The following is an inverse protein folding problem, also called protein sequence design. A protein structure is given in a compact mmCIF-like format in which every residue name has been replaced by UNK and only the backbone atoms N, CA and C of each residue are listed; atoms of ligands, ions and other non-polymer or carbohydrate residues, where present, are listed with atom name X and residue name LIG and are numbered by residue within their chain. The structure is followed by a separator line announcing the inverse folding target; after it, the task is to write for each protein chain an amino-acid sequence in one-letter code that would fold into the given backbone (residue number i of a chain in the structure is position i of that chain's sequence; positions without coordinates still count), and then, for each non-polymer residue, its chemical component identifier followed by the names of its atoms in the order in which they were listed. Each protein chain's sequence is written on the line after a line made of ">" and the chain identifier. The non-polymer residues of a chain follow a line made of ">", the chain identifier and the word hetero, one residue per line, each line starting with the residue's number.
data_IF_104870597398
#
_entry.id   IF_104870597398
#
_cell.length_a   1.000
_cell.length_b   1.000
_cell.length_c   1.000
_cell.angle_alpha   90.00
_cell.angle_beta   90.00
_cell.angle_gamma   90.00
#
_symmetry.space_group_name_H-M   'P 1'
#
loop_
_entity.id
_entity.type
_entity.pdbx_description
1 polymer ?
#
# COMPACT_ATOMS: atom_id res chain seq x y z
N UNK A 1 -2.45 24.18 13.93
CA UNK A 1 -3.00 23.68 12.29
C UNK A 1 -3.78 22.46 13.25
N UNK A 2 -5.21 22.50 13.06
CA UNK A 2 -6.30 21.54 13.36
C UNK A 2 -6.15 19.83 12.66
N UNK A 3 -6.10 18.91 12.92
CA UNK A 3 -6.32 17.76 12.69
C UNK A 3 -7.14 17.27 11.39
N UNK A 4 -8.39 18.51 11.31
CA UNK A 4 -9.49 18.39 10.40
C UNK A 4 -8.85 19.35 8.97
N UNK A 5 -8.08 19.88 8.74
CA UNK A 5 -7.09 20.39 7.93
C UNK A 5 -5.66 19.77 7.29
N UNK A 6 -5.10 18.74 8.50
CA UNK A 6 -4.57 17.70 7.59
C UNK A 6 -5.27 16.40 7.01
N UNK A 7 -6.24 15.89 7.54
CA UNK A 7 -7.08 14.91 6.69
C UNK A 7 -7.69 15.20 5.82
N UNK A 8 -8.76 16.98 5.44
CA UNK A 8 -8.52 17.27 4.08
C UNK A 8 -7.67 17.25 3.00
N UNK A 9 -6.20 17.52 3.67
CA UNK A 9 -5.50 18.00 2.26
C UNK A 9 -4.89 16.44 2.07
N UNK A 10 -4.92 15.38 2.59
CA UNK A 10 -4.59 14.21 2.31
C UNK A 10 -5.97 13.89 1.80
N UNK A 11 -6.95 13.54 1.59
CA UNK A 11 -8.10 12.92 1.28
C UNK A 11 -8.28 13.89 0.00
N UNK A 12 -7.76 15.01 -0.65
CA UNK A 12 -7.73 15.99 -1.62
C UNK A 12 -6.50 15.52 -2.37
N UNK A 13 -5.28 15.10 -1.23
CA UNK A 13 -4.17 14.36 -2.44
C UNK A 13 -4.44 13.31 -2.91
N UNK A 14 -5.33 12.84 -2.35
CA UNK A 14 -5.78 10.93 -2.83
C UNK A 14 -6.55 11.30 -3.91
N UNK A 15 -7.78 11.80 -3.90
CA UNK A 15 -8.63 11.86 -5.13
C UNK A 15 -7.78 12.46 -6.26
N UNK A 16 -7.31 13.63 -6.52
CA UNK A 16 -6.96 14.49 -6.92
C UNK A 16 -5.64 13.55 -8.43
N UNK A 17 -4.62 12.54 -7.20
CA UNK A 17 -3.85 11.38 -7.86
C UNK A 17 -4.38 10.32 -8.60
N UNK A 18 -5.60 9.91 -7.62
CA UNK A 18 -6.30 8.98 -8.63
C UNK A 18 -6.97 9.33 -9.85
N UNK A 19 -7.56 10.34 -9.86
CA UNK A 19 -7.93 10.61 -10.98
C UNK A 19 -7.17 10.80 -12.25
N UNK A 20 -5.83 11.40 -11.84
CA UNK A 20 -4.83 11.32 -12.63
C UNK A 20 -4.44 10.57 -13.23
N UNK A 21 -4.28 9.55 -12.31
CA UNK A 21 -4.25 8.13 -12.47
C UNK A 21 -4.77 7.59 -13.84
N UNK A 22 -6.06 7.61 -13.55
CA UNK A 22 -7.18 6.93 -13.95
C UNK A 22 -7.09 7.53 -15.73
N UNK A 23 -6.93 8.91 -15.86
CA UNK A 23 -6.57 9.71 -16.36
C UNK A 23 -5.63 9.46 -17.40
N UNK A 24 -4.87 9.43 -17.16
CA UNK A 24 -3.38 8.63 -17.66
C UNK A 24 -3.32 7.55 -18.18
N UNK A 25 -3.75 6.30 -17.56
CA UNK A 25 -4.04 5.03 -18.23
C UNK A 25 -5.22 4.88 -19.35
N UNK A 26 -6.04 5.57 -19.29
CA UNK A 26 -7.08 5.69 -20.29
C UNK A 26 -6.30 6.41 -21.37
N UNK A 27 -5.35 7.33 -21.29
CA UNK A 27 -4.85 8.10 -22.35
C UNK A 27 -3.95 7.52 -23.45
N UNK A 28 -2.99 6.54 -21.95
CA UNK A 28 -2.10 5.56 -22.46
C UNK A 28 -2.91 4.60 -23.53
N UNK A 29 -4.09 3.39 -22.64
CA UNK A 29 -4.90 2.95 -23.78
C UNK A 29 -5.27 3.50 -25.40
N UNK A 30 -5.74 4.75 -24.84
CA UNK A 30 -6.31 5.29 -26.45
C UNK A 30 -5.04 5.36 -27.39
N UNK A 31 -4.03 5.79 -27.13
CA UNK A 31 -2.47 6.31 -27.59
C UNK A 31 -2.46 5.23 -28.40
N UNK A 32 -2.39 4.10 -27.30
CA UNK A 32 -1.81 2.37 -27.86
C UNK A 32 -2.91 2.29 -28.89
N UNK A 33 -3.98 2.55 -28.94
CA UNK A 33 -5.22 2.11 -30.32
C UNK A 33 -4.96 3.12 -31.04
N UNK A 34 -5.25 4.34 -30.98
CA UNK A 34 -4.71 5.20 -32.29
C UNK A 34 -3.18 4.59 -32.63
N UNK A 35 -2.52 4.56 -32.81
CA UNK A 35 -0.90 3.87 -32.96
C UNK A 35 -1.18 2.50 -33.61
N UNK A 36 -2.20 1.91 -33.11
CA UNK A 36 -2.16 0.50 -33.68
C UNK A 36 -3.14 0.53 -34.98
N UNK A 37 -4.32 1.40 -35.25
CA UNK A 37 -5.14 1.74 -36.11
C UNK A 37 -3.94 2.42 -37.35
N UNK A 38 -3.78 3.09 -37.19
CA UNK A 38 -2.80 4.08 -38.25
C UNK A 38 -1.51 2.51 -38.73
N UNK A 39 -1.28 1.83 -37.96
CA UNK A 39 -0.12 0.82 -38.79
C UNK A 39 -1.27 -0.29 -39.35
N UNK A 40 -2.37 -0.64 -38.62
CA UNK A 40 -3.49 -1.28 -39.88
C UNK A 40 -3.90 -0.52 -41.14
N UNK A 41 -4.05 0.80 -40.99
CA UNK A 41 -4.31 1.63 -42.34
C UNK A 41 -2.87 1.49 -43.27
N UNK A 42 -1.74 1.66 -42.53
CA UNK A 42 -0.94 1.39 -43.75
C UNK A 42 -0.26 0.51 -43.82
N UNK A 43 -0.66 -0.65 -43.72
CA UNK A 43 -0.75 -2.11 -43.80
C UNK A 43 -1.88 -2.31 -45.33
N UNK A 44 -3.35 -1.68 -45.21
CA UNK A 44 -4.57 -1.54 -45.64
C UNK A 44 -5.08 -0.77 -46.62
N UNK A 45 -4.26 0.39 -46.72
CA UNK A 45 -4.25 1.54 -47.94
C UNK A 45 -2.91 1.97 -48.59
N UNK A 46 -3.34 1.47 -49.95
CA UNK A 46 -2.11 2.66 -50.71
C UNK A 46 -2.23 3.92 -50.13
N UNK A 47 -0.71 4.30 -49.21
CA UNK A 47 -0.52 5.21 -48.85
C UNK A 47 -1.36 6.64 -48.98
N UNK A 48 -1.77 7.05 -47.50
CA UNK A 48 -2.18 8.61 -47.22
C UNK A 48 -1.45 9.50 -48.01
N UNK A 49 -2.04 10.52 -48.57
CA UNK A 49 -1.75 11.49 -49.33
C UNK A 49 -1.17 12.51 -48.28
N UNK A 50 0.15 12.62 -48.72
CA UNK A 50 0.47 13.68 -47.90
C UNK A 50 1.62 13.77 -46.93
N UNK A 51 2.06 12.35 -46.24
CA UNK A 51 3.10 12.03 -45.32
C UNK A 51 4.21 12.76 -44.92
N UNK A 52 5.29 13.17 -44.59
CA UNK A 52 6.60 13.33 -44.53
C UNK A 52 7.13 12.18 -44.76
N UNK A 53 8.36 12.22 -45.33
CA UNK A 53 9.31 11.14 -45.44
C UNK A 53 9.92 10.38 -44.62
N UNK A 54 9.85 10.84 -43.65
CA UNK A 54 10.46 9.75 -42.21
C UNK A 54 9.58 8.65 -41.75
N UNK A 55 7.97 8.47 -42.20
CA UNK A 55 7.20 7.85 -42.00
C UNK A 55 7.22 6.15 -42.83
N UNK A 56 8.44 6.45 -43.86
CA UNK A 56 8.44 4.88 -44.47
C UNK A 56 10.18 3.84 -44.20
N UNK A 57 10.76 5.36 -43.72
CA UNK A 57 12.24 5.16 -43.11
C UNK A 57 12.56 3.96 -42.59
N UNK A 58 12.19 3.79 -41.68
CA UNK A 58 12.38 2.49 -40.90
C UNK A 58 11.11 2.02 -40.29
N UNK A 59 10.54 0.25 -40.44
CA UNK A 59 10.02 -0.59 -39.73
C UNK A 59 10.13 -0.30 -38.31
N UNK A 60 11.32 -0.54 -37.83
CA UNK A 60 11.92 -0.59 -36.41
C UNK A 60 11.59 0.70 -35.77
N UNK A 61 11.20 1.71 -36.26
CA UNK A 61 10.78 3.03 -35.03
C UNK A 61 9.23 2.83 -34.39
N UNK A 62 8.28 2.01 -35.13
CA UNK A 62 6.53 1.55 -34.84
C UNK A 62 7.20 0.75 -33.54
N UNK A 63 7.95 -0.40 -34.04
CA UNK A 63 8.21 -1.34 -32.73
C UNK A 63 8.61 -0.82 -31.50
N UNK A 64 9.75 0.27 -31.67
CA UNK A 64 10.81 0.68 -30.66
C UNK A 64 9.53 1.51 -29.76
N UNK A 65 9.04 2.68 -30.67
CA UNK A 65 7.66 3.42 -30.29
C UNK A 65 6.88 2.73 -28.97
N UNK A 66 5.78 1.58 -29.27
CA UNK A 66 5.18 0.34 -28.49
C UNK A 66 5.96 -0.29 -27.30
N UNK A 67 6.78 -0.28 -27.56
CA UNK A 67 7.75 -1.25 -26.25
C UNK A 67 8.06 0.12 -25.87
N UNK A 68 8.39 1.31 -25.73
CA UNK A 68 8.52 2.23 -24.82
C UNK A 68 7.60 2.78 -24.39
N UNK A 69 6.49 2.80 -25.26
CA UNK A 69 5.17 3.17 -24.53
C UNK A 69 4.45 1.88 -23.46
N UNK A 70 5.46 0.78 -23.31
CA UNK A 70 4.17 -0.86 -22.59
C UNK A 70 5.05 -0.23 -21.58
N UNK A 71 6.43 0.12 -21.81
CA UNK A 71 7.67 0.22 -20.57
C UNK A 71 7.56 1.08 -19.49
N UNK A 72 7.20 1.95 -20.68
CA UNK A 72 6.50 3.34 -19.39
C UNK A 72 5.18 2.99 -18.66
N UNK A 73 4.16 2.45 -19.02
CA UNK A 73 2.87 2.34 -18.34
C UNK A 73 3.06 1.25 -17.85
N UNK A 74 3.89 0.30 -17.99
CA UNK A 74 4.29 -1.01 -16.77
C UNK A 74 5.31 -0.47 -15.86
N UNK A 75 6.31 0.41 -15.65
CA UNK A 75 6.99 1.40 -14.81
C UNK A 75 5.84 2.39 -13.88
N UNK A 76 4.60 2.78 -14.75
CA UNK A 76 4.06 3.87 -14.17
C UNK A 76 2.76 2.69 -12.86
N UNK A 77 2.49 1.72 -13.46
CA UNK A 77 1.62 1.12 -12.75
C UNK A 77 2.61 0.36 -11.84
N UNK A 78 4.09 -0.12 -12.16
CA UNK A 78 4.76 -0.75 -10.75
C UNK A 78 5.42 0.53 -10.06
N UNK A 79 5.03 1.90 -10.34
CA UNK A 79 4.92 2.74 -9.07
C UNK A 79 4.09 2.45 -8.01
N UNK A 80 3.54 2.06 -7.56
CA UNK A 80 2.57 1.58 -6.23
C UNK A 80 2.70 3.33 -5.81
N UNK A 81 1.59 4.04 -5.05
CA UNK A 81 2.00 4.91 -4.62
C UNK A 81 2.17 4.64 -3.48
N UNK A 82 3.08 5.66 -2.60
CA UNK A 82 4.00 5.46 -0.98
C UNK A 82 2.67 5.73 -0.26
N UNK A 83 1.04 5.95 -0.51
CA UNK A 83 0.19 5.87 0.03
C UNK A 83 -0.65 4.57 0.28
N UNK A 84 -0.11 3.70 0.93
CA UNK A 84 -1.31 2.57 1.31
C UNK A 84 -1.54 3.51 2.59
N UNK A 85 -3.11 3.27 2.66
CA UNK A 85 -3.72 3.86 4.01
C UNK A 85 -2.95 3.70 5.05
N UNK A 86 -2.69 4.59 5.69
CA UNK A 86 -1.98 4.64 7.29
C UNK A 86 -1.95 3.03 7.61
N UNK A 87 -1.17 2.86 7.87
CA UNK A 87 -1.14 1.18 8.39
C UNK A 87 -2.25 1.77 10.13
N UNK A 88 -3.18 0.67 10.41
CA UNK A 88 -3.93 0.85 11.53
C UNK A 88 -3.60 1.28 12.70
N UNK A 89 -2.04 0.99 13.08
CA UNK A 89 -1.42 1.31 13.97
C UNK A 89 0.04 2.01 13.46
N UNK A 90 0.64 2.85 14.13
CA UNK A 90 2.24 3.09 13.90
C UNK A 90 3.09 2.44 13.90
N UNK A 91 3.15 1.89 15.25
CA UNK A 91 3.80 0.91 15.76
C UNK A 91 3.48 -0.30 16.51
N UNK A 92 3.96 -1.49 16.78
CA UNK A 92 4.15 -2.36 16.73
C UNK A 92 5.30 -3.04 17.52
N UNK A 93 5.23 -3.21 18.86
CA UNK A 93 6.73 -4.08 20.11
C UNK A 93 5.98 -4.96 20.47
N UNK A 94 6.62 -6.38 20.14
CA UNK A 94 6.60 -7.00 21.11
C UNK A 94 7.83 -7.67 21.88
N UNK A 95 7.42 -7.48 23.31
CA UNK A 95 8.02 -7.91 24.18
C UNK A 95 8.28 -9.23 24.47
N UNK A 96 9.16 -9.77 24.34
CA UNK A 96 9.26 -11.31 24.58
C UNK A 96 10.64 -11.71 25.01
N UNK A 97 10.83 -13.47 26.12
CA UNK A 97 11.69 -13.51 26.61
C UNK A 97 12.32 -14.98 26.08
N UNK A 98 13.47 -14.99 26.50
CA UNK A 98 14.04 -16.93 25.73
C UNK A 98 13.15 -17.99 26.18
N UNK A 99 13.13 -18.49 25.55
CA UNK A 99 12.50 -20.21 26.52
C UNK A 99 11.44 -20.09 27.00
N UNK A 100 10.55 -19.16 25.82
CA UNK A 100 8.85 -19.01 26.89
C UNK A 100 7.79 -19.19 25.45
N UNK A 101 7.56 -20.18 26.18
CA UNK A 101 6.36 -21.19 24.89
C UNK A 101 4.87 -20.22 24.66
N UNK A 102 4.67 -19.37 25.85
CA UNK A 102 3.54 -18.14 25.71
C UNK A 102 3.98 -17.61 24.69
N UNK A 103 5.03 -16.79 24.81
CA UNK A 103 5.77 -15.63 23.88
C UNK A 103 5.94 -16.13 22.24
N UNK A 104 5.81 -17.63 21.91
CA UNK A 104 5.99 -18.31 21.01
C UNK A 104 4.45 -18.55 20.16
N UNK A 105 3.53 -18.73 21.44
CA UNK A 105 1.88 -18.83 20.65
C UNK A 105 1.62 -17.31 20.17
N UNK A 106 1.97 -16.60 21.12
CA UNK A 106 1.93 -15.17 20.79
C UNK A 106 2.21 -14.51 19.97
N UNK A 107 3.46 -14.93 19.58
CA UNK A 107 4.15 -14.13 17.46
C UNK A 107 3.41 -14.95 17.12
N UNK A 108 3.20 -15.96 16.96
CA UNK A 108 1.85 -17.00 16.21
C UNK A 108 0.47 -16.72 15.91
N UNK A 109 -0.04 -16.17 16.78
CA UNK A 109 -1.12 -15.11 16.48
C UNK A 109 -0.65 -13.74 15.82
N UNK A 110 0.23 -13.21 16.28
CA UNK A 110 0.61 -11.98 15.68
C UNK A 110 0.57 -12.08 14.40
N UNK A 111 2.10 -13.05 13.80
CA UNK A 111 2.18 -13.37 12.37
C UNK A 111 1.18 -13.33 11.59
N UNK A 112 -0.67 -14.11 12.23
CA UNK A 112 -1.39 -14.55 11.53
C UNK A 112 -2.23 -13.25 10.86
N UNK A 113 -1.85 -12.09 11.76
CA UNK A 113 -2.22 -10.47 11.59
C UNK A 113 -1.31 -9.96 11.18
N UNK A 114 -0.26 -10.36 10.32
CA UNK A 114 0.60 -9.55 9.91
C UNK A 114 0.48 -8.29 8.67
N UNK A 115 -0.43 -9.04 8.01
CA UNK A 115 -1.05 -7.95 7.00
C UNK A 115 -1.71 -6.80 6.96
N UNK A 116 -2.34 -6.85 8.57
CA UNK A 116 -2.90 -5.66 8.70
C UNK A 116 -2.35 -4.72 9.86
N UNK A 117 -1.15 -5.48 10.74
CA UNK A 117 -0.49 -4.81 11.85
C UNK A 117 0.76 -4.40 11.00
N UNK A 118 1.61 -3.29 11.61
CA UNK A 118 2.71 -3.23 10.84
C UNK A 118 3.67 -4.26 11.61
N UNK A 119 5.12 -3.79 10.45
CA UNK A 119 6.21 -4.08 10.86
C UNK A 119 5.90 -5.09 12.88
N UNK A 120 6.40 -6.17 12.96
CA UNK A 120 6.71 -6.31 14.19
C UNK A 120 7.81 -6.29 15.38
N UNK A 121 8.26 -5.42 15.77
CA UNK A 121 9.47 -4.86 16.52
C UNK A 121 9.76 -6.19 17.83
N UNK A 122 10.68 -6.90 17.67
CA UNK A 122 10.78 -8.00 18.57
C UNK A 122 11.73 -7.27 19.54
N UNK A 123 11.57 -7.35 20.68
CA UNK A 123 12.34 -6.46 21.76
C UNK A 123 12.38 -7.93 22.97
N UNK A 124 13.74 -8.65 23.26
CA UNK A 124 14.45 -9.29 24.30
C UNK A 124 14.03 -8.79 25.52
N UNK A 125 13.49 -8.92 26.65
CA UNK A 125 13.62 -8.19 28.16
C UNK A 125 14.49 -8.65 28.28
N UNK A 126 15.15 -9.81 27.95
CA UNK A 126 16.52 -10.31 28.93
C UNK A 126 17.31 -9.28 28.96
N UNK A 127 17.33 -9.40 27.65
CA UNK A 127 19.02 -7.94 27.25
C UNK A 127 18.73 -6.32 28.11
N UNK A 128 17.47 -6.11 28.48
CA UNK A 128 17.55 -4.95 29.52
C UNK A 128 17.22 -4.84 30.55
N UNK A 129 17.81 -5.10 31.76
CA UNK A 129 16.91 -4.89 33.39
C UNK A 129 16.09 -3.42 33.78
N UNK A 130 15.86 -2.75 33.23
CA UNK A 130 14.82 -1.54 32.92
C UNK A 130 13.73 -2.56 32.76
N UNK A 131 13.61 -3.36 30.90
CA UNK A 131 12.41 -3.89 30.63
C UNK A 131 12.27 -5.01 31.53
N UNK A 132 13.36 -5.97 31.88
CA UNK A 132 12.43 -6.98 32.73
C UNK A 132 11.80 -6.81 34.28
N UNK A 133 12.16 -5.54 35.05
CA UNK A 133 11.81 -4.64 36.07
C UNK A 133 10.25 -4.53 35.72
N UNK A 134 10.14 -4.13 34.46
CA UNK A 134 8.48 -3.40 34.11
C UNK A 134 7.90 -4.59 33.55
N UNK A 135 8.38 -5.35 33.19
CA UNK A 135 7.71 -6.71 32.41
C UNK A 135 7.93 -8.02 32.71
N UNK A 136 8.77 -8.03 33.55
CA UNK A 136 8.86 -9.90 33.78
C UNK A 136 7.91 -10.67 33.80
N UNK A 137 7.12 -10.21 34.38
CA UNK A 137 5.84 -11.14 34.96
C UNK A 137 4.84 -11.11 34.65
N UNK A 138 4.86 -10.12 33.35
CA UNK A 138 3.65 -9.76 32.62
C UNK A 138 4.06 -9.93 30.72
N UNK A 139 5.52 -11.06 30.69
CA UNK A 139 6.05 -11.61 29.23
C UNK A 139 4.94 -12.34 28.88
N UNK A 140 4.01 -12.47 27.58
CA UNK A 140 4.48 -11.51 26.07
C UNK A 140 3.66 -10.46 26.72
N UNK A 141 4.67 -9.56 26.14
CA UNK A 141 3.23 -7.95 25.88
C UNK A 141 3.35 -7.35 24.16
N UNK A 142 2.06 -6.79 24.26
CA UNK A 142 2.10 -6.24 22.95
C UNK A 142 1.77 -4.73 23.40
N UNK A 143 2.91 -3.76 22.62
CA UNK A 143 2.90 -2.53 22.87
C UNK A 143 2.48 -1.91 21.04
N UNK A 144 0.77 -0.96 20.51
CA UNK A 144 0.75 -0.97 20.30
C UNK A 144 0.62 0.92 20.00
N UNK A 145 1.28 1.53 19.16
CA UNK A 145 1.28 2.84 19.46
C UNK A 145 1.57 3.61 20.89
N UNK A 146 2.52 2.77 21.44
CA UNK A 146 3.14 2.90 22.56
C UNK A 146 2.63 2.91 23.85
N UNK A 147 1.17 2.30 23.36
CA UNK A 147 0.58 1.68 24.43
C UNK A 147 0.08 0.41 24.78
N UNK A 148 0.63 -0.30 25.49
CA UNK A 148 0.32 -1.88 26.08
C UNK A 148 -1.37 -2.09 25.80
N UNK A 149 -1.32 -2.89 25.01
CA UNK A 149 -3.15 -3.17 24.34
C UNK A 149 -3.39 -5.33 25.23
N UNK A 150 -1.70 -5.79 25.31
CA UNK A 150 -2.34 -7.08 25.44
C UNK A 150 -0.43 -7.41 26.55
N UNK A 151 -1.15 -8.10 28.00
CA UNK A 151 0.03 -8.81 28.50
C UNK A 151 -0.49 -10.36 28.90
N UNK A 152 0.67 -10.78 28.80
CA UNK A 152 0.20 -12.66 28.88
C UNK A 152 -0.27 -13.05 27.36
N UNK A 153 -1.30 -13.98 27.80
CA UNK A 153 -1.78 -14.40 26.56
C UNK A 153 -3.01 -13.64 25.72
N UNK A 154 -2.10 -13.73 24.39
CA UNK A 154 -2.82 -12.97 23.28
C UNK A 154 -3.64 -13.52 22.45
N UNK A 155 -5.04 -13.55 22.35
CA UNK A 155 -5.98 -14.39 21.71
C UNK A 155 -6.55 -13.12 20.67
N UNK A 156 -6.36 -14.40 19.67
CA UNK A 156 -6.61 -14.14 18.14
C UNK A 156 -8.29 -12.94 17.94
N UNK A 157 -9.17 -13.46 19.15
CA UNK A 157 -10.50 -12.69 18.83
C UNK A 157 -10.31 -11.35 19.50
N UNK A 158 -9.77 -11.10 20.48
CA UNK A 158 -9.31 -9.76 20.94
C UNK A 158 -8.81 -9.18 20.25
N UNK A 159 -7.57 -9.59 19.66
CA UNK A 159 -6.40 -8.66 18.69
C UNK A 159 -7.76 -8.34 17.48
N UNK A 160 -8.45 -9.00 16.91
CA UNK A 160 -9.13 -8.63 16.22
C UNK A 160 -10.58 -7.76 15.64
N UNK A 161 -11.16 -7.62 17.52
CA UNK A 161 -11.59 -6.83 17.73
C UNK A 161 -11.06 -5.41 17.70
N UNK A 162 -9.66 -5.71 18.15
CA UNK A 162 -9.09 -3.93 18.48
C UNK A 162 -8.87 -3.25 17.27
N UNK A 163 -8.66 -4.76 15.72
CA UNK A 163 -8.22 -4.18 14.57
C UNK A 163 -9.20 -3.70 14.38
N UNK A 164 -10.62 -4.23 14.04
CA UNK A 164 -11.79 -3.97 13.60
C UNK A 164 -12.46 -2.64 14.45
N UNK A 165 -11.90 -2.37 16.21
CA UNK A 165 -12.25 -0.78 16.04
C UNK A 165 -11.69 -0.20 16.13
N UNK A 166 -10.47 -0.22 15.18
CA UNK A 166 -9.18 0.44 14.69
C UNK A 166 -9.60 1.16 13.05
N UNK A 167 -10.16 -0.18 12.72
CA UNK A 167 -10.61 0.34 11.02
C UNK A 167 -12.26 1.16 11.36
N UNK A 168 -12.84 0.84 12.10
CA UNK A 168 -14.12 1.76 12.34
C UNK A 168 -13.72 3.37 12.99
N UNK A 169 -12.94 3.71 13.61
CA UNK A 169 -12.28 4.65 13.69
C UNK A 169 -11.56 5.49 12.72
N UNK A 170 -11.25 5.16 11.75
CA UNK A 170 -11.03 5.58 10.44
C UNK A 170 -11.92 5.29 9.39
N UNK A 171 -12.91 5.17 9.43
CA UNK A 171 -14.25 5.15 8.74
C UNK A 171 -14.98 6.77 9.36
N UNK A 172 -15.28 7.83 8.20
CA UNK A 172 -15.94 8.43 8.44
C UNK A 172 -17.84 8.32 9.02
N UNK A 173 -17.98 8.82 9.96
CA UNK A 173 -19.59 8.69 10.31
C UNK A 173 -20.40 8.24 8.66
N UNK A 174 -20.81 7.21 8.92
CA UNK A 174 -21.89 7.07 8.21
C UNK A 174 -22.67 7.71 8.08
N UNK A 175 -23.08 9.25 6.83
CA UNK A 175 -23.95 10.03 7.11
C UNK A 175 -25.04 9.64 6.39
N UNK A 176 -25.99 8.62 7.08
CA UNK A 176 -27.18 8.53 6.73
C UNK A 176 -28.04 9.42 6.16
N UNK A 177 -27.63 9.86 4.68
CA UNK A 177 -28.08 10.94 4.41
C UNK A 177 -30.12 10.96 3.81
N UNK A 178 -30.64 11.69 5.00
CA UNK A 178 -31.68 11.78 4.90
C UNK A 178 -32.68 13.22 4.12
#
# INVERSE_FOLDING_TARGET
>A
MSSGEVCQLVEHADESTDRARGLLGTLLMLAASVLAVLIFCDRTGDGLPGMPTIWHTSRGIHFALCVALFVVAALLLKTAPANLPSPLFATLRFYTRRNCPLCDHALEVLERFQNLLPEIELIDIDEDPELQQRFGDSVPVVELDGQVRFRGAVQPELLQRLIDAAVQRQQPPVTDGQ
#
